data_IF_208623005624
#
_entry.id   IF_208623005624
#
_cell.length_a   1.000
_cell.length_b   1.000
_cell.length_c   1.000
_cell.angle_alpha   90.00
_cell.angle_beta   90.00
_cell.angle_gamma   90.00
#
_symmetry.space_group_name_H-M   'P 1'
#
loop_
_entity.id
_entity.type
_entity.pdbx_description
1 polymer ?
#
# COMPACT_ATOMS: atom_id res chain seq x y z
N UNK A 1 -0.06 26.44 34.91
CA UNK A 1 -0.97 25.02 34.54
C UNK A 1 0.16 24.09 34.48
N UNK A 2 -0.13 23.16 35.03
CA UNK A 2 0.79 21.56 35.11
C UNK A 2 0.27 21.02 34.35
N UNK A 3 0.29 20.74 33.22
CA UNK A 3 -0.21 19.22 32.33
C UNK A 3 0.03 18.36 33.00
N UNK A 4 -0.64 17.36 33.66
CA UNK A 4 -0.50 16.39 34.93
C UNK A 4 -0.27 15.38 33.80
N UNK A 5 0.88 14.89 34.01
CA UNK A 5 1.65 13.68 33.85
C UNK A 5 1.22 12.62 33.44
N UNK A 6 -0.09 12.28 33.34
CA UNK A 6 -0.60 10.92 32.97
C UNK A 6 -1.21 11.51 31.56
N UNK A 7 -1.80 13.16 31.09
CA UNK A 7 -2.53 12.97 30.28
C UNK A 7 -0.98 12.77 29.02
N UNK A 8 -0.04 13.51 29.21
CA UNK A 8 1.32 13.57 28.46
C UNK A 8 1.42 11.95 28.03
N UNK A 9 1.17 10.81 29.21
CA UNK A 9 1.33 10.04 28.77
C UNK A 9 0.46 9.13 27.97
N UNK A 10 -0.80 9.40 28.20
CA UNK A 10 -1.96 8.92 27.36
C UNK A 10 -1.69 9.47 25.84
N UNK A 11 -1.76 10.76 25.69
CA UNK A 11 -1.26 11.20 24.63
C UNK A 11 -0.15 10.75 23.96
N UNK A 12 0.99 10.08 24.38
CA UNK A 12 2.18 9.53 23.89
C UNK A 12 2.00 8.31 23.44
N UNK A 13 1.07 7.05 24.07
CA UNK A 13 1.04 5.80 23.92
C UNK A 13 -0.10 5.79 23.24
N UNK A 14 -1.12 6.95 22.74
CA UNK A 14 -2.01 7.31 21.62
C UNK A 14 -1.29 7.81 20.14
N UNK A 15 -0.01 8.39 20.31
CA UNK A 15 0.44 8.83 18.92
C UNK A 15 1.68 7.62 19.11
N UNK A 16 2.03 7.12 19.95
CA UNK A 16 2.77 5.79 19.77
C UNK A 16 2.16 4.21 19.11
N UNK A 17 1.03 4.68 19.51
CA UNK A 17 0.11 3.20 18.99
C UNK A 17 0.89 3.01 17.80
N UNK A 18 1.23 3.65 16.70
CA UNK A 18 1.55 3.30 15.36
C UNK A 18 2.73 2.83 14.86
N UNK A 19 3.77 3.04 16.24
CA UNK A 19 5.05 2.33 15.94
C UNK A 19 5.17 1.04 15.57
N UNK A 20 4.05 0.09 16.04
CA UNK A 20 4.39 -1.26 15.60
C UNK A 20 3.55 -1.57 14.41
N UNK A 21 2.73 -0.67 13.71
CA UNK A 21 1.61 -0.64 12.63
C UNK A 21 2.75 -1.70 11.43
N UNK A 22 2.39 -3.09 11.50
CA UNK A 22 2.48 -3.62 10.24
C UNK A 22 1.95 -3.02 9.23
N UNK A 23 2.46 -3.04 7.85
CA UNK A 23 1.90 -2.69 6.71
C UNK A 23 0.50 -4.09 6.39
N UNK A 24 -0.32 -3.10 6.12
CA UNK A 24 -1.68 -3.79 5.96
C UNK A 24 -1.67 -4.86 4.75
N UNK A 25 -2.34 -6.31 5.37
CA UNK A 25 -1.58 -7.20 3.81
C UNK A 25 -3.01 -7.15 2.52
N UNK A 26 -3.95 -6.22 2.75
CA UNK A 26 -4.54 -6.08 1.77
C UNK A 26 -3.83 -5.15 0.58
N UNK A 27 -2.86 -3.98 1.39
CA UNK A 27 -2.26 -3.41 0.70
C UNK A 27 -1.14 -3.86 0.28
N UNK A 28 -0.60 -4.61 0.64
CA UNK A 28 0.92 -5.90 0.19
C UNK A 28 0.35 -6.37 -0.93
N UNK A 29 -0.79 -7.07 -0.74
CA UNK A 29 -1.49 -7.84 -1.89
C UNK A 29 -2.14 -6.99 -3.16
N UNK A 30 -2.15 -5.85 -2.81
CA UNK A 30 -2.68 -4.42 -4.02
C UNK A 30 -1.60 -4.36 -4.85
N UNK A 31 -0.67 -3.91 -4.25
CA UNK A 31 0.78 -3.57 -4.65
C UNK A 31 1.52 -4.72 -5.24
N UNK A 32 1.57 -5.68 -4.89
CA UNK A 32 1.92 -6.89 -5.69
C UNK A 32 1.41 -7.47 -6.88
N UNK A 33 -0.19 -7.22 -7.10
CA UNK A 33 -1.34 -7.05 -8.28
C UNK A 33 -0.62 -6.17 -8.66
N UNK A 34 -0.58 -5.26 -8.40
CA UNK A 34 -0.20 -3.90 -10.02
C UNK A 34 1.14 -4.11 -10.38
N UNK A 35 2.13 -4.51 -9.78
CA UNK A 35 3.39 -4.96 -10.42
C UNK A 35 3.64 -5.91 -11.73
N UNK A 36 3.28 -7.25 -10.77
CA UNK A 36 3.60 -8.29 -11.27
C UNK A 36 2.13 -9.19 -12.16
N UNK A 37 1.16 -8.73 -11.75
CA UNK A 37 0.11 -9.23 -12.54
C UNK A 37 -0.77 -8.90 -13.90
N UNK A 38 -1.10 -9.79 -14.68
CA UNK A 38 -2.31 -9.16 -15.68
C UNK A 38 -2.75 -8.09 -15.55
N UNK A 39 -3.43 -7.16 -16.20
CA UNK A 39 -3.94 -5.72 -15.97
C UNK A 39 -5.51 -6.38 -15.74
N UNK A 40 -6.16 -7.84 -15.98
CA UNK A 40 -7.33 -8.30 -15.82
C UNK A 40 -7.41 -8.71 -14.36
N UNK A 41 -6.33 -9.48 -13.97
CA UNK A 41 -6.56 -9.89 -12.93
C UNK A 41 -6.31 -8.64 -11.67
N UNK A 42 -5.56 -7.62 -12.30
CA UNK A 42 -5.05 -6.48 -11.16
C UNK A 42 -6.91 -5.51 -10.70
N UNK A 43 -7.28 -5.40 -12.27
CA UNK A 43 -8.73 -5.25 -12.21
C UNK A 43 -10.02 -6.09 -11.86
N UNK A 44 -9.74 -7.25 -11.64
CA UNK A 44 -10.28 -8.26 -10.39
C UNK A 44 -10.26 -8.23 -8.90
N UNK A 45 -8.89 -7.58 -8.59
CA UNK A 45 -8.65 -7.13 -7.26
C UNK A 45 -8.87 -6.05 -6.33
N UNK A 46 -9.14 -5.01 -7.86
CA UNK A 46 -9.05 -3.40 -7.26
C UNK A 46 -10.77 -3.69 -6.60
N UNK A 47 -11.40 -4.35 -8.02
CA UNK A 47 -13.19 -4.73 -7.52
C UNK A 47 -13.76 -4.76 -5.97
N UNK A 48 -12.37 -5.88 -5.30
CA UNK A 48 -12.64 -6.27 -3.84
C UNK A 48 -12.81 -5.04 -3.17
N UNK A 49 -11.95 -3.85 -3.19
CA UNK A 49 -12.58 -2.75 -2.40
C UNK A 49 -13.29 -1.72 -2.68
N UNK A 50 -14.26 -2.40 -3.75
CA UNK A 50 -15.61 -1.58 -3.63
C UNK A 50 -15.20 -0.15 -2.85
N UNK A 51 -14.53 0.63 -4.21
CA UNK A 51 -14.25 1.46 -4.54
C UNK A 51 -15.11 1.86 -6.07
N UNK A 52 -15.68 3.53 -5.78
CA UNK A 52 -16.26 4.08 -6.91
C UNK A 52 -15.87 3.54 -8.39
N UNK A 53 -16.24 3.25 -9.35
CA UNK A 53 -16.18 3.19 -10.47
C UNK A 53 -14.99 3.84 -10.94
N UNK A 54 -14.96 5.14 -10.74
CA UNK A 54 -14.13 6.33 -11.31
C UNK A 54 -12.85 5.81 -10.43
N UNK A 55 -12.68 5.78 -9.27
CA UNK A 55 -11.43 5.13 -8.85
C UNK A 55 -10.51 4.09 -9.19
N UNK A 56 -11.16 3.26 -9.46
CA UNK A 56 -10.90 1.94 -9.91
C UNK A 56 -10.79 1.90 -11.22
N UNK A 57 -10.85 2.82 -12.18
CA UNK A 57 -10.90 3.16 -13.85
C UNK A 57 -9.30 3.69 -13.54
N UNK A 58 -9.34 4.73 -12.49
CA UNK A 58 -7.78 5.58 -12.43
C UNK A 58 -6.97 4.45 -12.39
N UNK A 59 -7.21 3.41 -11.30
CA UNK A 59 -6.19 2.83 -10.91
C UNK A 59 -5.64 1.83 -11.90
N UNK A 60 -7.02 1.28 -12.88
CA UNK A 60 -6.59 0.64 -14.03
C UNK A 60 -5.53 1.06 -15.57
N UNK A 61 -6.18 2.20 -15.00
CA UNK A 61 -5.14 3.20 -16.32
C UNK A 61 -3.60 3.41 -15.91
N UNK A 62 -3.50 3.85 -14.78
CA UNK A 62 -1.99 3.99 -14.32
C UNK A 62 -1.28 2.46 -14.38
N UNK A 63 -1.97 1.24 -14.39
CA UNK A 63 -1.44 0.09 -14.03
C UNK A 63 -1.30 -0.39 -16.00
N UNK A 64 -2.18 0.60 -16.77
CA UNK A 64 -2.01 0.14 -18.59
C UNK A 64 -0.62 1.31 -18.76
N UNK A 65 -0.96 2.34 -18.08
CA UNK A 65 0.76 2.70 -18.51
C UNK A 65 1.92 2.46 -17.96
N UNK A 66 1.96 1.98 -17.15
CA UNK A 66 3.27 1.12 -16.43
C UNK A 66 3.37 -0.17 -17.46
N UNK A 67 2.17 -0.59 -17.56
CA UNK A 67 2.61 -1.82 -18.89
C UNK A 67 2.92 -1.93 -19.86
N UNK A 68 2.88 -0.51 -20.76
CA UNK A 68 3.37 -0.03 -21.74
C UNK A 68 4.94 0.48 -21.23
N UNK A 69 5.16 1.23 -20.64
CA UNK A 69 6.60 1.78 -20.77
C UNK A 69 7.50 1.22 -19.88
N UNK A 70 7.26 0.37 -18.92
CA UNK A 70 8.19 -0.72 -17.90
C UNK A 70 7.86 -2.28 -18.94
N UNK A 71 9.22 -2.77 -18.88
CA UNK A 71 9.44 -3.93 -19.02
C UNK A 71 9.19 -5.13 -17.80
N UNK A 72 8.58 -6.22 -17.79
CA UNK A 72 7.94 -6.82 -16.77
C UNK A 72 9.14 -7.04 -16.04
N UNK A 73 10.63 -7.57 -16.61
CA UNK A 73 11.64 -7.89 -15.82
C UNK A 73 12.56 -6.67 -14.86
N UNK A 74 12.04 -5.43 -15.72
CA UNK A 74 12.40 -3.75 -14.77
C UNK A 74 11.47 -3.93 -13.96
N UNK A 75 10.30 -4.39 -13.42
CA UNK A 75 9.28 -4.39 -12.56
C UNK A 75 9.55 -4.96 -11.96
N UNK A 76 10.01 -6.46 -12.11
CA UNK A 76 10.73 -7.92 -10.80
C UNK A 76 12.02 -7.54 -10.36
N UNK A 77 12.72 -6.49 -10.48
CA UNK A 77 13.50 -5.16 -9.55
C UNK A 77 13.16 -4.21 -8.74
N UNK A 78 11.74 -3.98 -8.63
CA UNK A 78 11.23 -3.66 -7.44
C UNK A 78 10.68 -4.50 -6.62
N UNK A 79 10.97 -5.60 -6.40
CA UNK A 79 10.31 -6.50 -5.43
C UNK A 79 11.45 -6.62 -4.25
N UNK A 80 12.78 -6.23 -4.15
CA UNK A 80 13.86 -6.29 -2.70
C UNK A 80 13.49 -4.91 -2.76
N UNK A 81 13.01 -3.95 -3.20
CA UNK A 81 12.39 -2.36 -2.39
C UNK A 81 11.58 -2.88 -1.86
N UNK A 82 10.28 -3.55 -2.41
CA UNK A 82 8.63 -3.87 -1.38
C UNK A 82 9.46 -4.71 -0.15
N UNK A 83 9.83 -5.56 -0.20
CA UNK A 83 10.57 -6.46 0.79
C UNK A 83 11.27 -5.85 1.61
N UNK A 84 12.16 -4.77 1.42
CA UNK A 84 12.79 -3.55 2.60
C UNK A 84 12.16 -2.66 3.32
N UNK A 85 10.91 -2.02 2.52
CA UNK A 85 9.99 -1.15 2.70
C UNK A 85 9.19 -1.83 4.38
N UNK A 86 9.01 -3.20 3.42
CA UNK A 86 7.59 -3.79 4.23
C UNK A 86 8.45 -4.88 5.69
N UNK A 87 9.97 -4.38 5.92
CA UNK A 87 10.65 -5.06 7.05
C UNK A 87 11.06 -3.91 7.91
N UNK A 88 10.96 -2.73 7.46
CA UNK A 88 11.38 -1.28 8.24
C UNK A 88 9.98 -0.87 9.48
N UNK A 89 8.63 -1.50 8.55
CA UNK A 89 7.35 -0.44 9.06
C UNK A 89 6.72 -1.86 10.52
#
# INVERSE_FOLDING_TARGET
>A
MSLAFPVLLVTLAFCCYEANARVCPALVSELRSFLFEPTFLYRLNVLKFNAPPEIAQSKVEVKKCINSDISFFKRLQFLPIMMKVLAKC
#
